data_IF_955709999651
#
_entry.id   IF_955709999651
#
_cell.length_a   1.000
_cell.length_b   1.000
_cell.length_c   1.000
_cell.angle_alpha   90.00
_cell.angle_beta   90.00
_cell.angle_gamma   90.00
#
_symmetry.space_group_name_H-M   'P 1'
#
loop_
_entity.id
_entity.type
_entity.pdbx_description
1 polymer ?
#
# COMPACT_ATOMS: atom_id res chain seq x y z
N UNK A 1 -42.75 4.85 26.16
CA UNK A 1 -43.02 5.68 25.29
C UNK A 1 -42.59 7.24 25.39
N UNK A 2 -41.54 7.50 24.12
CA UNK A 2 -40.64 8.91 24.20
C UNK A 2 -40.90 9.34 23.03
N UNK A 3 -40.97 10.39 22.32
CA UNK A 3 -41.03 10.63 20.89
C UNK A 3 -39.60 10.86 20.81
N UNK A 4 -39.41 11.31 19.43
CA UNK A 4 -38.50 11.32 18.80
C UNK A 4 -37.90 13.14 18.62
N UNK A 5 -36.64 13.50 18.19
CA UNK A 5 -36.35 14.61 17.61
C UNK A 5 -34.80 14.40 16.45
N UNK A 6 -35.61 14.13 15.91
CA UNK A 6 -33.85 14.32 14.60
C UNK A 6 -34.08 15.71 14.47
N UNK A 7 -32.87 16.51 14.79
CA UNK A 7 -32.71 17.96 14.15
C UNK A 7 -31.37 17.69 13.25
N UNK A 8 -31.47 17.54 12.15
CA UNK A 8 -30.84 17.99 10.54
C UNK A 8 -30.49 19.42 10.37
N UNK A 9 -29.03 19.69 10.47
CA UNK A 9 -28.68 21.20 10.17
C UNK A 9 -28.01 20.87 8.89
N UNK A 10 -28.64 21.12 7.60
CA UNK A 10 -27.77 21.27 6.28
C UNK A 10 -27.24 22.97 6.59
N UNK A 11 -26.37 23.00 6.51
CA UNK A 11 -25.52 24.48 5.88
C UNK A 11 -24.95 24.43 4.81
N UNK A 12 -25.86 24.92 3.74
CA UNK A 12 -25.40 25.04 2.55
C UNK A 12 -25.10 26.55 2.31
N UNK A 13 -23.76 27.50 1.58
CA UNK A 13 -23.84 28.21 0.85
C UNK A 13 -23.53 29.34 1.99
N UNK A 14 -22.31 29.70 1.30
CA UNK A 14 -22.07 31.00 0.95
C UNK A 14 -20.62 31.13 -0.10
N UNK A 15 -20.51 31.55 -1.84
CA UNK A 15 -19.89 31.65 -2.66
C UNK A 15 -19.78 33.58 -2.41
N UNK A 16 -19.04 33.92 -2.54
CA UNK A 16 -17.99 35.26 -3.06
C UNK A 16 -16.77 35.56 -2.39
N UNK A 17 -15.91 36.36 -2.98
CA UNK A 17 -15.59 36.94 -4.83
C UNK A 17 -14.10 37.34 -4.44
N UNK A 18 -13.10 36.61 -4.82
CA UNK A 18 -12.08 37.71 -5.81
C UNK A 18 -12.30 39.08 -5.49
N UNK A 19 -10.79 39.67 -4.86
CA UNK A 19 -10.13 41.25 -5.26
C UNK A 19 -8.87 40.70 -5.90
N UNK A 20 -8.73 41.29 -6.94
CA UNK A 20 -7.54 41.23 -7.52
C UNK A 20 -6.84 43.02 -6.92
N UNK A 21 -5.93 43.16 -6.39
CA UNK A 21 -5.56 44.76 -6.88
C UNK A 21 -3.85 44.55 -7.15
N UNK A 22 -3.02 45.79 -8.16
CA UNK A 22 -2.21 45.01 -9.09
C UNK A 22 -1.25 46.16 -8.31
N UNK A 23 0.61 45.76 -9.24
CA UNK A 23 1.39 46.67 -9.55
C UNK A 23 2.28 46.96 -8.57
N UNK A 24 3.38 46.98 -9.23
CA UNK A 24 4.52 47.87 -9.43
C UNK A 24 5.87 47.14 -9.84
N UNK A 25 5.65 46.92 -11.72
CA UNK A 25 7.61 46.44 -11.87
C UNK A 25 8.46 47.95 -11.72
N UNK A 26 9.68 47.20 -11.10
CA UNK A 26 10.57 48.27 -11.60
C UNK A 26 12.21 47.62 -12.02
N UNK A 27 12.17 47.31 -13.11
CA UNK A 27 13.38 46.68 -13.44
C UNK A 27 14.46 48.33 -13.30
N UNK A 28 15.81 47.58 -12.99
CA UNK A 28 17.34 47.69 -13.58
C UNK A 28 18.44 47.16 -13.17
N UNK A 29 19.15 46.91 -14.50
CA UNK A 29 20.42 45.77 -14.12
C UNK A 29 21.51 47.25 -13.70
N UNK A 30 22.90 46.32 -13.40
CA UNK A 30 24.33 46.14 -13.84
C UNK A 30 24.80 45.89 -12.09
N UNK A 31 26.58 45.47 -12.29
CA UNK A 31 27.25 44.48 -13.38
C UNK A 31 28.45 44.02 -12.78
N UNK A 32 28.96 43.25 -13.23
CA UNK A 32 30.48 42.54 -12.75
C UNK A 32 30.85 42.07 -11.68
N UNK A 33 31.41 40.84 -11.11
CA UNK A 33 32.78 41.11 -11.93
C UNK A 33 33.11 39.39 -11.77
N UNK A 34 33.88 38.64 -13.00
CA UNK A 34 34.11 37.52 -12.94
C UNK A 34 35.67 37.54 -12.37
N UNK A 35 36.17 36.74 -11.35
CA UNK A 35 38.03 35.96 -11.96
C UNK A 35 37.44 34.28 -11.25
N UNK A 36 38.25 34.25 -12.74
CA UNK A 36 37.95 32.59 -13.54
C UNK A 36 39.42 31.66 -11.84
N UNK A 37 39.49 29.97 -12.17
CA UNK A 37 39.80 29.43 -12.11
C UNK A 37 40.62 28.52 -10.83
N UNK A 38 39.68 27.53 -10.68
CA UNK A 38 40.89 26.30 -9.93
C UNK A 38 40.03 25.39 -10.20
N UNK A 39 40.64 24.36 -11.36
CA UNK A 39 39.87 23.19 -11.46
C UNK A 39 40.51 22.08 -10.97
N UNK A 40 39.63 21.83 -10.09
CA UNK A 40 39.31 20.29 -9.31
C UNK A 40 39.24 19.52 -10.30
N UNK A 41 39.97 18.72 -10.74
CA UNK A 41 39.41 17.34 -10.98
C UNK A 41 38.80 16.13 -10.02
N UNK A 42 36.88 16.53 -10.00
CA UNK A 42 36.71 15.83 -9.51
C UNK A 42 36.38 14.18 -9.80
N UNK A 43 37.42 13.19 -9.69
CA UNK A 43 37.03 12.22 -9.73
C UNK A 43 35.44 11.57 -9.72
N UNK A 44 34.91 11.05 -10.82
CA UNK A 44 33.66 10.38 -11.08
C UNK A 44 33.93 9.06 -9.71
N UNK A 45 33.78 9.06 -8.36
CA UNK A 45 33.06 8.39 -7.81
C UNK A 45 31.49 8.11 -8.26
N UNK A 46 31.21 6.96 -9.08
CA UNK A 46 30.21 6.25 -9.13
C UNK A 46 30.39 5.37 -7.82
N UNK A 47 30.21 5.68 -6.63
CA UNK A 47 29.66 4.58 -5.87
C UNK A 47 28.28 4.06 -6.30
N UNK A 48 28.65 2.72 -6.88
CA UNK A 48 27.27 1.76 -6.81
C UNK A 48 26.30 1.79 -5.57
N UNK A 49 25.43 2.96 -5.47
CA UNK A 49 24.31 2.19 -4.53
C UNK A 49 23.84 0.92 -4.51
N UNK A 50 24.81 0.60 -3.51
CA UNK A 50 23.58 -0.98 -3.42
C UNK A 50 22.35 -0.43 -3.11
N UNK A 51 21.65 -0.67 -4.03
CA UNK A 51 20.07 -0.51 -3.70
C UNK A 51 19.27 -1.49 -3.21
N UNK A 52 19.42 -2.11 -1.48
CA UNK A 52 18.70 -3.18 -1.55
C UNK A 52 17.06 -3.50 -2.11
N UNK A 53 17.00 -4.82 -2.93
CA UNK A 53 16.05 -5.31 -3.39
C UNK A 53 14.55 -4.28 -2.63
N UNK A 54 13.91 -3.74 -3.36
CA UNK A 54 12.78 -3.19 -2.53
C UNK A 54 11.64 -4.40 -2.55
N UNK A 55 11.17 -4.81 -1.37
CA UNK A 55 9.80 -6.17 -1.17
C UNK A 55 8.72 -5.16 -2.01
N UNK A 56 8.14 -6.25 -2.72
CA UNK A 56 6.46 -5.94 -3.63
C UNK A 56 5.38 -6.72 -2.72
N UNK A 57 4.17 -6.14 -2.10
CA UNK A 57 3.41 -6.99 -1.35
C UNK A 57 2.21 -6.83 -2.26
N UNK A 58 2.08 -8.02 -2.89
CA UNK A 58 1.11 -8.77 -3.58
C UNK A 58 -0.58 -8.94 -3.15
N UNK A 59 -1.87 -8.22 -3.74
CA UNK A 59 -2.86 -8.84 -2.84
C UNK A 59 -3.44 -9.54 -4.35
N UNK A 60 -3.61 -10.68 -4.03
CA UNK A 60 -4.60 -11.94 -5.20
C UNK A 60 -6.41 -12.17 -4.77
N UNK A 61 -6.64 -11.15 -5.64
CA UNK A 61 -8.21 -11.61 -4.87
C UNK A 61 -8.92 -13.28 -5.45
N UNK A 62 -10.08 -13.16 -4.56
CA UNK A 62 -10.18 -15.15 -4.97
C UNK A 62 -11.84 -14.82 -4.52
N UNK A 63 -12.71 -15.76 -5.21
CA UNK A 63 -13.90 -16.45 -4.97
C UNK A 63 -14.33 -17.19 -4.31
N UNK A 64 -15.02 -17.73 -3.84
CA UNK A 64 -14.52 -19.02 -3.10
C UNK A 64 -16.03 -19.72 -4.09
N UNK A 65 -15.72 -20.69 -4.70
CA UNK A 65 -16.25 -22.22 -5.48
C UNK A 65 -17.13 -22.67 -4.73
N UNK A 66 -17.83 -23.78 -5.44
CA UNK A 66 -19.00 -24.51 -4.73
C UNK A 66 -18.51 -25.28 -3.45
N UNK A 67 -17.22 -25.44 -3.70
CA UNK A 67 -16.72 -26.64 -2.81
C UNK A 67 -15.92 -25.99 -1.34
N UNK A 68 -16.22 -24.43 -1.41
CA UNK A 68 -15.32 -24.06 -0.33
C UNK A 68 -15.91 -23.82 1.25
N UNK A 69 -14.97 -24.21 1.86
CA UNK A 69 -14.70 -24.31 3.03
C UNK A 69 -13.87 -23.48 3.76
N UNK A 70 -13.65 -23.40 5.24
CA UNK A 70 -12.60 -22.91 5.81
C UNK A 70 -11.48 -24.18 5.55
N UNK A 71 -11.69 -25.18 6.01
CA UNK A 71 -10.99 -26.55 5.76
C UNK A 71 -10.65 -26.58 4.71
N UNK A 72 -10.93 -26.67 3.39
CA UNK A 72 -10.17 -26.70 2.34
C UNK A 72 -9.61 -25.73 2.01
N UNK A 73 -9.77 -24.31 1.84
CA UNK A 73 -8.82 -23.64 1.87
C UNK A 73 -7.57 -23.66 2.99
N UNK A 74 -7.54 -24.28 4.12
CA UNK A 74 -6.62 -24.56 4.79
C UNK A 74 -5.94 -25.98 4.29
N UNK A 75 -6.41 -26.48 3.74
CA UNK A 75 -6.01 -28.13 2.75
C UNK A 75 -5.15 -27.26 1.54
N UNK A 76 -5.49 -26.48 1.17
CA UNK A 76 -5.14 -25.99 -0.08
C UNK A 76 -3.94 -24.84 -0.22
N UNK A 77 -3.65 -24.24 1.22
CA UNK A 77 -3.02 -23.25 1.58
C UNK A 77 -2.02 -24.55 1.75
N UNK A 78 -1.91 -25.11 2.59
CA UNK A 78 -0.83 -26.39 2.88
C UNK A 78 -0.25 -26.81 1.31
N UNK A 79 -0.84 -27.49 0.25
CA UNK A 79 -0.69 -27.81 -0.76
C UNK A 79 0.25 -26.99 -1.46
N UNK A 80 0.03 -25.58 -1.49
CA UNK A 80 0.71 -24.07 -1.95
C UNK A 80 1.78 -24.01 -1.19
N UNK A 81 2.26 -23.84 0.02
CA UNK A 81 3.31 -23.79 0.77
C UNK A 81 4.05 -24.52 0.31
N UNK A 82 3.64 -26.08 0.29
CA UNK A 82 4.66 -27.51 -0.38
C UNK A 82 4.98 -27.01 -2.07
N UNK A 83 4.70 -26.45 -2.75
CA UNK A 83 4.71 -26.47 -4.35
C UNK A 83 5.81 -25.10 -4.20
N UNK A 84 5.91 -24.10 -2.95
CA UNK A 84 6.43 -22.86 -2.93
C UNK A 84 7.91 -23.10 -2.75
N UNK A 85 7.48 -24.33 -1.48
CA UNK A 85 9.15 -24.43 -0.31
C UNK A 85 9.82 -25.17 -1.72
N UNK A 86 9.33 -25.86 -2.63
CA UNK A 86 10.29 -26.89 -3.85
C UNK A 86 10.98 -26.05 -4.89
N UNK A 87 9.91 -24.95 -5.26
CA UNK A 87 10.22 -23.80 -6.33
C UNK A 87 11.41 -23.16 -6.18
N UNK A 88 11.84 -22.21 -7.25
CA UNK A 88 12.31 -20.88 -6.75
C UNK A 88 11.92 -19.99 -6.48
N UNK A 89 11.29 -19.72 -5.20
CA UNK A 89 10.46 -18.31 -5.02
C UNK A 89 11.17 -17.73 -4.17
N UNK A 90 11.33 -16.57 -4.01
CA UNK A 90 12.09 -15.72 -3.02
C UNK A 90 10.80 -14.73 -2.48
N UNK A 91 10.04 -15.33 -1.55
CA UNK A 91 8.76 -14.99 -0.78
C UNK A 91 9.42 -14.89 0.56
N UNK A 92 8.84 -13.32 1.43
CA UNK A 92 9.17 -13.10 2.43
C UNK A 92 7.98 -13.72 3.57
N UNK A 93 6.84 -13.42 3.46
CA UNK A 93 5.51 -13.93 3.75
C UNK A 93 4.57 -14.00 2.88
N UNK A 94 3.48 -14.56 3.35
CA UNK A 94 2.19 -14.61 2.79
C UNK A 94 1.15 -15.16 3.73
N UNK A 95 0.02 -14.21 3.14
CA UNK A 95 -1.29 -14.66 4.36
C UNK A 95 -2.42 -14.74 3.92
N UNK A 96 -3.30 -15.21 4.04
CA UNK A 96 -4.50 -15.08 3.99
C UNK A 96 -5.53 -14.04 4.63
N UNK A 97 -6.21 -13.33 4.14
CA UNK A 97 -6.80 -12.27 4.95
C UNK A 97 -8.34 -12.57 4.09
N UNK A 98 -9.80 -12.63 5.20
CA UNK A 98 -10.74 -12.79 5.24
C UNK A 98 -11.52 -11.41 5.38
N UNK A 99 -12.48 -11.02 4.78
CA UNK A 99 -13.61 -10.27 5.02
C UNK A 99 -14.44 -9.96 6.34
N UNK A 100 -14.32 -8.41 7.44
CA UNK A 100 -15.25 -8.89 8.37
C UNK A 100 -17.07 -8.66 7.40
N UNK A 101 -16.45 -8.70 6.16
CA UNK A 101 -18.65 -7.90 5.84
C UNK A 101 -18.06 -7.92 4.21
N UNK A 102 -19.24 -9.52 4.00
CA UNK A 102 -19.16 -9.84 2.30
C UNK A 102 -18.56 -8.72 1.41
N UNK A 103 -17.88 -9.15 0.13
CA UNK A 103 -17.26 -8.17 -0.69
C UNK A 103 -17.93 -8.43 -1.90
N UNK A 104 -18.49 -7.90 -2.83
CA UNK A 104 -18.80 -8.66 -4.41
C UNK A 104 -17.57 -8.67 -5.27
N UNK A 105 -16.36 -8.02 -5.03
CA UNK A 105 -15.77 -8.51 -6.13
C UNK A 105 -14.71 -9.84 -5.37
N UNK A 106 -14.21 -9.37 -4.44
CA UNK A 106 -13.44 -10.70 -3.88
C UNK A 106 -14.59 -11.85 -2.15
N UNK A 107 -13.99 -12.70 -2.20
CA UNK A 107 -14.26 -13.26 -0.69
C UNK A 107 -13.55 -13.70 -0.09
N UNK A 108 -12.03 -13.81 -0.37
CA UNK A 108 -10.87 -13.73 0.34
C UNK A 108 -9.35 -13.16 -0.62
N UNK A 109 -8.49 -12.75 -0.09
CA UNK A 109 -7.40 -12.16 -0.80
C UNK A 109 -6.10 -13.14 -0.09
N UNK A 110 -5.36 -13.66 -1.36
CA UNK A 110 -4.27 -13.90 -0.98
C UNK A 110 -2.65 -12.76 -1.02
N UNK A 111 -2.50 -12.46 0.38
CA UNK A 111 -1.13 -11.38 0.27
C UNK A 111 -0.01 -12.50 0.20
N UNK A 112 0.94 -11.62 -0.68
CA UNK A 112 2.22 -12.27 -0.70
C UNK A 112 3.26 -11.32 -0.83
N UNK A 113 4.17 -11.51 0.51
CA UNK A 113 5.41 -10.17 0.32
C UNK A 113 6.63 -11.13 -0.61
N UNK A 114 6.71 -10.08 -1.79
CA UNK A 114 7.97 -10.80 -2.48
C UNK A 114 9.54 -10.11 -2.31
N UNK A 115 10.44 -10.53 -2.35
CA UNK A 115 11.80 -10.08 -1.92
C UNK A 115 11.89 -8.73 -2.96
N UNK A 116 11.17 -9.03 -3.97
CA UNK A 116 11.36 -7.75 -4.98
C UNK A 116 10.16 -7.93 -6.63
N UNK A 117 10.18 -6.92 -7.09
CA UNK A 117 9.51 -7.26 -8.17
C UNK A 117 10.03 -7.89 -9.35
N UNK A 118 11.15 -8.04 -9.64
CA UNK A 118 12.20 -9.04 -10.52
C UNK A 118 11.87 -10.73 -9.58
N UNK A 119 11.90 -10.71 -8.36
CA UNK A 119 11.50 -12.04 -7.85
C UNK A 119 9.96 -12.59 -7.90
N UNK A 120 8.90 -11.47 -7.59
CA UNK A 120 7.59 -11.31 -8.55
C UNK A 120 7.51 -12.33 -10.23
N UNK A 121 7.90 -11.20 -10.73
CA UNK A 121 8.13 -11.83 -11.94
C UNK A 121 9.12 -13.33 -12.22
N UNK A 122 9.93 -13.49 -11.74
CA UNK A 122 10.55 -14.76 -11.48
C UNK A 122 9.37 -15.80 -11.10
N UNK A 123 8.81 -16.07 -9.94
CA UNK A 123 8.24 -17.06 -9.58
C UNK A 123 6.67 -17.03 -10.32
N UNK A 124 6.16 -16.12 -10.27
CA UNK A 124 5.15 -15.88 -11.86
C UNK A 124 5.69 -16.69 -12.83
N UNK A 125 6.31 -16.67 -13.43
CA UNK A 125 6.96 -17.08 -14.50
C UNK A 125 6.89 -18.68 -14.25
N UNK A 126 7.58 -18.93 -13.42
CA UNK A 126 7.79 -20.57 -12.91
C UNK A 126 6.75 -21.21 -12.52
N UNK A 127 5.73 -20.21 -11.67
CA UNK A 127 4.28 -20.77 -11.25
C UNK A 127 3.81 -21.27 -12.92
N UNK A 128 3.88 -20.72 -13.93
CA UNK A 128 2.77 -20.87 -15.08
C UNK A 128 3.31 -21.85 -15.91
N UNK A 129 4.90 -22.10 -15.77
CA UNK A 129 5.43 -22.84 -16.64
C UNK A 129 5.49 -24.22 -15.92
N UNK A 130 5.30 -24.59 -14.98
CA UNK A 130 5.79 -25.68 -14.19
C UNK A 130 4.66 -26.14 -12.94
N UNK A 131 3.58 -25.69 -12.39
CA UNK A 131 3.02 -25.59 -11.15
C UNK A 131 1.21 -25.27 -11.76
N UNK A 132 0.92 -23.75 -12.27
CA UNK A 132 -0.30 -23.53 -12.43
C UNK A 132 -1.37 -24.53 -12.53
N UNK A 133 -0.79 -25.44 -13.93
CA UNK A 133 -1.86 -26.28 -14.53
C UNK A 133 -2.40 -27.42 -13.95
N UNK A 134 -1.84 -28.15 -12.56
CA UNK A 134 -1.96 -28.60 -11.83
C UNK A 134 -2.92 -28.37 -10.28
N UNK A 135 -2.37 -26.82 -10.23
CA UNK A 135 -3.00 -26.30 -9.52
C UNK A 135 -4.32 -25.86 -9.39
N UNK A 136 -4.60 -25.39 -10.86
CA UNK A 136 -6.27 -25.22 -11.53
C UNK A 136 -6.89 -26.29 -11.68
N UNK A 137 -6.10 -27.25 -11.72
CA UNK A 137 -6.79 -28.82 -11.88
C UNK A 137 -7.49 -29.26 -10.24
N UNK A 138 -6.07 -29.17 -9.32
CA UNK A 138 -6.92 -29.36 -7.92
C UNK A 138 -7.84 -28.14 -7.14
N UNK A 139 -7.72 -26.77 -7.65
CA UNK A 139 -8.41 -25.90 -6.80
C UNK A 139 -9.60 -25.03 -7.35
N UNK A 140 -9.55 -25.67 -8.80
CA UNK A 140 -10.97 -24.89 -9.30
C UNK A 140 -12.25 -24.95 -8.90
N UNK A 141 -12.87 -25.77 -8.40
CA UNK A 141 -14.12 -26.55 -7.31
C UNK A 141 -14.19 -25.48 -6.19
N UNK A 142 -13.16 -25.37 -5.61
CA UNK A 142 -12.62 -24.46 -4.16
C UNK A 142 -12.45 -22.81 -4.33
N UNK A 143 -12.14 -22.38 -5.38
CA UNK A 143 -11.36 -20.55 -5.25
C UNK A 143 -11.30 -20.61 -6.87
N UNK A 144 -11.57 -19.25 -7.50
CA UNK A 144 -10.88 -18.84 -8.32
C UNK A 144 -9.53 -18.43 -8.37
N UNK A 145 -9.20 -18.41 -9.80
CA UNK A 145 -7.67 -17.86 -10.32
C UNK A 145 -7.60 -16.98 -11.17
N UNK A 146 -6.58 -15.92 -10.88
CA UNK A 146 -6.59 -15.19 -12.16
C UNK A 146 -5.42 -14.36 -11.64
N UNK A 147 -4.51 -14.61 -12.89
CA UNK A 147 -3.88 -13.47 -12.86
C UNK A 147 -3.87 -12.35 -12.67
N UNK A 148 -4.73 -11.78 -13.10
CA UNK A 148 -5.45 -10.47 -13.22
C UNK A 148 -5.99 -9.94 -12.23
N UNK A 149 -6.47 -10.77 -11.62
CA UNK A 149 -6.42 -10.53 -10.19
C UNK A 149 -5.60 -9.98 -9.01
N UNK A 150 -4.09 -10.29 -9.11
CA UNK A 150 -2.95 -10.14 -8.54
C UNK A 150 -2.98 -8.86 -8.60
N UNK A 151 -2.76 -7.49 -7.37
CA UNK A 151 -2.52 -6.53 -7.45
C UNK A 151 -1.17 -6.03 -7.09
N UNK A 152 -0.46 -5.64 -7.30
CA UNK A 152 0.96 -5.86 -7.20
C UNK A 152 1.31 -4.09 -6.43
N UNK A 153 1.94 -3.76 -4.89
CA UNK A 153 2.12 -2.47 -4.60
C UNK A 153 3.73 -2.43 -3.57
N UNK A 154 4.21 -1.59 -3.89
CA UNK A 154 5.76 -0.69 -3.55
C UNK A 154 5.42 -0.08 -2.30
N UNK A 155 5.67 -1.35 -0.84
CA UNK A 155 5.07 -0.54 0.43
C UNK A 155 6.31 0.38 0.97
N UNK A 156 5.51 1.11 1.66
CA UNK A 156 6.55 2.46 2.57
C UNK A 156 6.04 2.10 3.50
N UNK A 157 7.02 1.82 4.76
CA UNK A 157 6.62 1.52 6.24
C UNK A 157 6.92 3.25 6.97
N UNK A 158 5.27 3.72 7.21
CA UNK A 158 5.66 4.92 8.00
C UNK A 158 5.47 4.72 9.12
N UNK A 159 4.61 3.58 9.84
CA UNK A 159 5.33 3.56 11.00
C UNK A 159 5.38 2.19 11.39
N UNK A 160 6.35 1.89 12.06
CA UNK A 160 6.30 1.01 12.76
C UNK A 160 5.61 0.45 13.88
N UNK A 161 5.47 -0.79 14.12
CA UNK A 161 4.72 -1.00 15.62
C UNK A 161 5.09 -0.51 17.14
N UNK A 162 4.69 -0.16 17.93
CA UNK A 162 5.39 -0.15 18.82
C UNK A 162 6.36 -1.17 19.92
N UNK A 163 5.39 -2.27 19.83
CA UNK A 163 5.44 -3.80 20.30
C UNK A 163 4.90 -4.73 19.51
N UNK A 164 6.06 -5.46 19.24
CA UNK A 164 5.76 -6.43 18.03
C UNK A 164 4.91 -7.42 18.56
N UNK A 165 3.71 -8.13 17.44
CA UNK A 165 2.70 -8.68 18.07
C UNK A 165 2.90 -10.23 18.32
N UNK A 166 3.25 -11.33 18.91
CA UNK A 166 2.88 -12.51 19.11
C UNK A 166 1.66 -13.23 18.38
N UNK A 167 0.42 -12.45 18.08
CA UNK A 167 -0.48 -12.98 17.99
C UNK A 167 -0.48 -14.12 16.28
N UNK A 168 -1.27 -14.99 15.84
CA UNK A 168 -1.07 -15.63 14.53
C UNK A 168 -2.33 -14.59 13.54
N UNK A 169 -3.11 -13.65 14.61
CA UNK A 169 -4.29 -13.10 13.60
C UNK A 169 -3.91 -11.65 14.29
N UNK A 170 -4.10 -10.75 13.21
CA UNK A 170 -3.71 -9.48 12.63
C UNK A 170 -5.29 -8.87 11.73
N UNK A 171 -5.27 -7.90 12.29
CA UNK A 171 -6.70 -6.99 11.64
C UNK A 171 -6.23 -6.06 10.40
N UNK A 172 -6.58 -6.28 9.16
CA UNK A 172 -5.99 -4.83 8.21
C UNK A 172 -6.71 -4.09 7.77
N UNK A 173 -6.76 -2.77 7.59
CA UNK A 173 -7.47 -2.02 6.87
C UNK A 173 -7.28 -1.28 5.48
N UNK A 174 -7.64 -1.23 4.20
CA UNK A 174 -7.28 -0.58 3.44
C UNK A 174 -8.12 0.86 3.39
N UNK A 175 -7.53 1.77 3.02
CA UNK A 175 -7.85 3.39 2.67
C UNK A 175 -7.30 3.48 1.18
N UNK A 176 -7.84 3.97 0.49
CA UNK A 176 -7.84 4.30 -0.74
C UNK A 176 -7.83 5.59 -1.12
N UNK A 177 -6.57 6.19 -1.04
CA UNK A 177 -6.50 7.61 -0.73
C UNK A 177 -5.89 8.80 -1.89
N UNK A 178 -6.41 9.64 -2.19
CA UNK A 178 -6.05 10.41 -3.06
C UNK A 178 -5.98 11.57 -2.74
N UNK A 179 -4.77 12.38 -3.13
CA UNK A 179 -4.89 13.91 -2.63
C UNK A 179 -5.97 14.67 -3.44
N UNK A 180 -6.47 15.61 -2.61
CA UNK A 180 -7.77 16.50 -3.05
C UNK A 180 -6.93 17.80 -4.06
N UNK A 181 -7.63 17.92 -5.27
CA UNK A 181 -6.92 19.24 -5.86
C UNK A 181 -6.35 20.43 -5.07
N UNK A 182 -6.57 20.56 -3.97
CA UNK A 182 -6.47 22.20 -3.07
C UNK A 182 -4.92 21.62 -2.20
N UNK A 183 -4.73 19.96 -2.12
CA UNK A 183 -4.12 19.56 -1.12
C UNK A 183 -2.72 19.25 -1.50
N UNK A 184 -1.95 20.52 -0.94
CA UNK A 184 -0.26 20.85 -1.10
C UNK A 184 0.32 19.65 -0.14
N UNK A 185 1.76 19.32 -0.76
CA UNK A 185 2.88 18.46 -0.10
C UNK A 185 2.93 18.58 1.11
N UNK A 186 3.09 20.09 1.58
CA UNK A 186 3.19 20.45 2.83
C UNK A 186 2.02 20.26 4.39
N UNK A 187 0.69 20.56 3.23
CA UNK A 187 -0.63 20.13 4.11
C UNK A 187 -0.43 18.46 4.06
N UNK A 188 0.31 17.84 3.45
CA UNK A 188 -0.50 16.35 3.63
C UNK A 188 0.95 15.94 4.38
N UNK A 189 2.35 16.38 4.57
CA UNK A 189 3.26 16.37 5.58
C UNK A 189 3.18 16.92 6.91
N UNK A 190 2.20 18.09 6.56
CA UNK A 190 1.83 18.97 8.24
C UNK A 190 0.50 17.63 9.03
N UNK A 191 0.04 16.79 8.18
CA UNK A 191 -1.22 16.26 8.91
C UNK A 191 -0.68 14.60 9.50
N UNK A 192 0.71 14.17 8.57
CA UNK A 192 1.22 13.17 8.75
C UNK A 192 1.78 13.40 10.10
N UNK A 193 2.53 14.44 10.26
CA UNK A 193 2.52 14.79 11.84
C UNK A 193 1.98 15.46 12.85
N UNK A 194 0.77 15.31 12.26
CA UNK A 194 -0.56 15.47 13.58
C UNK A 194 -0.54 14.12 13.93
N UNK A 195 -0.65 13.31 12.89
CA UNK A 195 -1.18 11.94 12.96
C UNK A 195 -0.65 11.35 14.08
N UNK A 196 0.89 11.19 13.51
CA UNK A 196 2.29 10.74 14.24
C UNK A 196 2.32 11.21 16.12
N UNK A 197 1.90 12.54 16.25
CA UNK A 197 1.54 13.17 17.68
C UNK A 197 0.62 12.60 18.58
N UNK A 198 -0.47 12.41 17.60
CA UNK A 198 -2.01 11.87 18.34
C UNK A 198 -1.52 10.16 18.61
N UNK A 199 -0.50 9.34 17.79
CA UNK A 199 0.08 8.38 17.93
C UNK A 199 0.59 7.99 19.35
N UNK A 200 1.77 8.78 19.33
CA UNK A 200 2.34 9.14 20.35
C UNK A 200 1.81 9.38 21.40
N UNK A 201 0.78 10.18 21.74
CA UNK A 201 -0.01 10.59 22.43
C UNK A 201 -1.07 8.99 23.30
N UNK A 202 -1.42 8.51 22.11
CA UNK A 202 -1.92 7.40 22.52
C UNK A 202 -1.34 6.45 23.32
N UNK A 203 -0.01 6.67 22.83
CA UNK A 203 0.98 4.75 23.08
C UNK A 203 1.46 5.39 24.49
N UNK A 204 1.76 6.64 25.07
CA UNK A 204 2.16 7.28 25.96
C UNK A 204 0.72 6.95 27.16
N UNK A 205 -0.61 7.74 26.89
CA UNK A 205 -1.62 6.91 27.58
C UNK A 205 -1.76 5.79 27.83
N UNK A 206 -1.68 4.66 27.27
CA UNK A 206 -2.58 3.40 26.98
C UNK A 206 -1.41 2.19 26.62
N UNK A 207 -0.37 2.24 27.29
CA UNK A 207 0.96 1.65 26.48
C UNK A 207 1.45 0.96 25.38
N UNK A 208 2.78 0.76 24.63
CA UNK A 208 3.23 0.28 23.82
C UNK A 208 1.77 -0.37 22.72
N UNK A 209 1.42 -0.16 21.91
CA UNK A 209 0.66 -1.01 20.94
C UNK A 209 1.23 -1.45 19.11
N UNK A 210 0.83 -2.53 18.83
CA UNK A 210 0.81 -3.28 17.67
C UNK A 210 0.56 -2.80 16.73
N UNK A 211 -0.15 -1.59 16.83
CA UNK A 211 -0.78 -0.92 15.49
C UNK A 211 0.37 -0.38 14.74
N UNK A 212 0.87 -0.34 13.73
CA UNK A 212 1.53 0.00 12.62
C UNK A 212 0.66 0.24 10.80
N UNK A 213 1.79 1.17 10.31
CA UNK A 213 0.62 1.54 8.92
C UNK A 213 1.84 1.59 7.73
N UNK A 214 1.01 1.68 6.87
CA UNK A 214 2.22 1.11 5.36
C UNK A 214 1.59 2.17 4.86
N UNK A 215 2.48 2.87 3.48
CA UNK A 215 1.90 3.53 2.76
C UNK A 215 2.56 2.44 1.17
N UNK A 216 0.94 2.01 0.92
CA UNK A 216 1.17 0.87 -0.09
C UNK A 216 0.72 1.98 -1.93
N UNK A 217 2.04 1.84 -2.56
CA UNK A 217 2.12 2.65 -3.99
C UNK A 217 1.68 1.61 -5.35
N UNK A 218 0.46 1.65 -5.77
CA UNK A 218 -0.10 0.77 -6.58
C UNK A 218 0.86 0.26 -8.01
N UNK A 219 1.52 -0.51 -8.17
CA UNK A 219 2.41 -0.73 -9.38
C UNK A 219 1.56 -1.16 -10.66
N UNK A 220 -0.10 -0.73 -11.10
CA UNK A 220 -0.63 -1.48 -12.39
C UNK A 220 -1.32 0.22 -12.26
N UNK A 221 -1.94 -0.13 -13.15
CA UNK A 221 -2.68 0.82 -13.97
C UNK A 221 -4.57 0.50 -13.04
N UNK A 222 -5.09 1.67 -12.55
CA UNK A 222 -6.21 1.28 -11.80
C UNK A 222 -7.37 2.27 -12.25
N UNK A 223 -8.35 1.65 -12.03
CA UNK A 223 -9.62 2.04 -12.98
C UNK A 223 -9.84 3.68 -12.68
N UNK A 224 -9.93 3.71 -11.46
CA UNK A 224 -10.13 5.02 -10.45
C UNK A 224 -9.01 4.96 -9.64
N UNK A 225 -7.83 6.01 -9.73
CA UNK A 225 -6.90 6.69 -9.71
C UNK A 225 -6.45 6.49 -7.74
N UNK A 226 -6.02 6.29 -7.48
CA UNK A 226 -5.82 6.33 -5.56
C UNK A 226 -4.11 6.77 -6.53
N UNK A 227 -3.53 7.96 -4.91
CA UNK A 227 -2.07 8.14 -5.04
C UNK A 227 -1.42 7.17 -4.78
N UNK A 228 -2.16 6.56 -3.58
CA UNK A 228 -1.64 5.49 -2.50
C UNK A 228 -2.73 5.05 -1.76
N UNK A 229 -2.21 3.54 -1.51
CA UNK A 229 -3.15 3.25 -0.56
C UNK A 229 -2.80 3.03 0.85
N UNK A 230 -3.40 3.85 2.31
CA UNK A 230 -3.48 3.51 3.31
C UNK A 230 -3.41 2.22 3.71
N UNK A 231 -2.66 1.30 4.42
CA UNK A 231 -2.62 -0.19 4.77
C UNK A 231 -2.46 -0.16 6.38
N UNK A 232 -3.71 0.25 7.02
CA UNK A 232 -3.26 0.20 8.94
C UNK A 232 -3.18 -1.47 8.73
N UNK A 233 -2.75 -1.79 10.03
CA UNK A 233 -2.13 -2.97 10.82
C UNK A 233 -2.31 -2.97 12.03
#
# INVERSE_FOLDING_TARGET
MMRILILSVSLWLFTACSDQQGSTEINSVAESTEEQMGTVVESELTADVITEPQPIIEYIWHKAGPQFSEEALAEAANTWNALINEGPYEIRFANILTPHTDNDDYDFVWAIAWESMEARHAGWKYWKDNQETEWRAATSELLSYSEEGAYSFLPTIQRPPGVESDSSDFEIQFQFCSYGDEVTADQYAAFQEEYEVWLDDYQAANGPQGYWYVALEPQFEMEEPSDFVWLHI
#
